data_IF_113840324310
#
_entry.id   IF_113840324310
#
_cell.length_a   1.000
_cell.length_b   1.000
_cell.length_c   1.000
_cell.angle_alpha   90.00
_cell.angle_beta   90.00
_cell.angle_gamma   90.00
#
_symmetry.space_group_name_H-M   'P 1'
#
loop_
_entity.id
_entity.type
_entity.pdbx_description
1 polymer ?
#
# COMPACT_ATOMS: atom_id res chain seq x y z
N UNK A 1 -1.93 12.16 5.10
CA UNK A 1 -1.24 11.56 5.51
C UNK A 1 -1.94 10.23 5.76
N UNK A 2 -1.65 9.53 6.08
CA UNK A 2 -2.51 8.09 6.22
C UNK A 2 -2.22 7.94 7.60
N UNK A 3 -3.71 7.83 7.94
CA UNK A 3 -4.11 7.91 9.50
C UNK A 3 -4.68 6.45 10.03
N UNK A 4 -5.23 5.79 9.32
CA UNK A 4 -5.66 4.42 9.68
C UNK A 4 -5.21 3.48 8.76
N UNK A 5 -5.15 2.22 9.43
CA UNK A 5 -5.12 0.61 8.45
C UNK A 5 -5.47 -0.28 9.50
N UNK A 6 -6.42 -0.93 8.53
CA UNK A 6 -7.69 -1.89 8.96
C UNK A 6 -7.67 -3.33 8.61
N UNK A 7 -7.16 -4.26 8.97
CA UNK A 7 -7.58 -5.97 8.24
C UNK A 7 -8.25 -6.95 8.42
N UNK A 8 -8.81 -7.21 7.59
CA UNK A 8 -9.85 -8.35 7.79
C UNK A 8 -9.56 -9.63 7.37
N UNK A 9 -9.36 -10.66 7.72
CA UNK A 9 -8.73 -11.90 7.23
C UNK A 9 -7.65 -11.97 6.04
N UNK A 10 -6.78 -11.14 6.78
CA UNK A 10 -5.56 -10.50 5.89
C UNK A 10 -4.21 -10.59 6.60
N UNK A 11 -2.87 -11.60 6.42
CA UNK A 11 -1.82 -11.87 7.49
C UNK A 11 -2.20 -12.83 8.50
N UNK A 12 -1.57 -12.32 9.70
CA UNK A 12 -1.65 -13.71 10.82
C UNK A 12 -2.54 -13.84 11.58
N UNK A 13 -3.55 -12.34 11.86
CA UNK A 13 -4.64 -12.44 12.40
C UNK A 13 -6.07 -12.21 11.68
N UNK A 14 -6.96 -12.36 12.17
CA UNK A 14 -8.17 -12.63 11.61
C UNK A 14 -8.65 -10.89 11.67
N UNK A 15 -8.09 -9.97 12.70
CA UNK A 15 -8.61 -8.86 12.21
C UNK A 15 -7.46 -8.05 13.00
N UNK A 16 -6.60 -7.15 12.62
CA UNK A 16 -6.04 -5.89 13.03
C UNK A 16 -6.10 -4.64 12.47
N UNK A 17 -6.15 -3.66 13.31
CA UNK A 17 -6.51 -2.09 13.73
C UNK A 17 -4.91 -1.60 13.97
N UNK A 18 -4.54 -0.53 13.21
CA UNK A 18 -3.63 0.43 13.20
C UNK A 18 -4.16 1.58 13.31
N UNK A 19 -3.75 2.70 13.84
CA UNK A 19 -3.80 4.23 13.98
C UNK A 19 -2.74 4.79 14.02
N UNK A 20 -2.15 5.44 12.92
CA UNK A 20 -0.58 6.36 12.65
C UNK A 20 -0.75 7.44 13.34
N UNK A 21 0.44 7.65 14.14
CA UNK A 21 0.79 9.06 14.83
C UNK A 21 0.73 10.23 13.48
N UNK A 22 0.28 11.73 13.63
CA UNK A 22 0.95 12.67 13.04
C UNK A 22 2.24 12.76 12.67
N UNK A 23 3.57 12.20 13.25
CA UNK A 23 4.69 12.12 12.66
C UNK A 23 5.42 10.68 12.74
N UNK A 24 4.98 10.49 13.55
CA UNK A 24 5.61 9.03 13.80
C UNK A 24 5.00 7.79 14.43
N UNK A 25 5.27 6.57 14.23
CA UNK A 25 4.64 5.80 14.77
C UNK A 25 5.48 4.82 14.67
N UNK A 26 5.49 3.83 16.00
CA UNK A 26 6.87 3.08 16.23
C UNK A 26 5.79 1.97 16.52
N UNK A 27 6.45 0.92 15.60
CA UNK A 27 5.81 -0.66 15.77
C UNK A 27 7.04 -1.04 16.12
N UNK A 28 6.50 -2.21 17.37
CA UNK A 28 7.21 -3.40 18.18
C UNK A 28 7.01 -4.52 18.23
N UNK A 29 7.55 -5.29 18.41
CA UNK A 29 7.20 -6.93 18.63
C UNK A 29 8.51 -7.86 18.09
N UNK A 30 7.83 -8.90 18.46
CA UNK A 30 9.14 -10.12 18.13
C UNK A 30 9.27 -10.17 16.59
N UNK A 31 10.28 -10.77 16.63
CA UNK A 31 10.46 -11.72 15.19
C UNK A 31 9.63 -12.65 14.51
N UNK A 32 9.12 -12.13 13.41
CA UNK A 32 7.99 -12.83 12.37
C UNK A 32 6.40 -12.36 12.96
N UNK A 33 6.24 -11.72 13.88
CA UNK A 33 4.95 -11.10 14.15
C UNK A 33 4.29 -10.02 13.01
N UNK A 34 4.85 -9.69 12.10
CA UNK A 34 4.29 -9.26 10.60
C UNK A 34 4.48 -7.98 10.66
N UNK A 35 5.56 -7.56 11.45
CA UNK A 35 6.17 -5.63 11.45
C UNK A 35 6.07 -5.09 9.90
N UNK A 36 7.21 -5.79 9.02
CA UNK A 36 7.67 -5.86 7.81
C UNK A 36 6.19 -5.99 6.65
N UNK A 37 5.23 -7.16 7.31
CA UNK A 37 3.89 -7.24 6.52
C UNK A 37 3.18 -5.90 6.51
N UNK A 38 2.99 -5.75 7.59
CA UNK A 38 1.88 -3.91 7.66
C UNK A 38 2.88 -2.86 7.40
N UNK A 39 4.58 -2.99 7.24
CA UNK A 39 5.17 -2.09 6.31
C UNK A 39 4.88 -1.58 4.35
N UNK A 40 4.62 -3.40 4.34
CA UNK A 40 3.93 -3.55 2.82
C UNK A 40 2.82 -3.29 2.63
N UNK A 41 2.05 -3.48 3.62
CA UNK A 41 0.47 -2.89 3.27
C UNK A 41 0.47 -1.12 3.32
N UNK A 42 1.04 -0.75 4.13
CA UNK A 42 0.88 0.55 4.26
C UNK A 42 2.06 1.60 3.03
N UNK A 43 2.51 0.50 2.40
CA UNK A 43 3.14 1.27 1.17
C UNK A 43 2.30 1.12 0.04
N UNK A 44 1.69 -0.29 0.02
CA UNK A 44 0.40 -0.35 -1.00
C UNK A 44 -0.78 0.89 -0.90
N UNK A 45 -1.14 0.58 0.18
CA UNK A 45 -2.21 1.83 0.45
C UNK A 45 -1.80 3.18 0.16
N UNK A 46 -0.44 3.53 0.17
CA UNK A 46 -0.21 5.11 -0.25
C UNK A 46 0.36 5.07 -1.86
N UNK A 47 1.07 4.08 -2.49
CA UNK A 47 1.54 3.84 -3.75
C UNK A 47 0.41 3.07 -4.41
N UNK A 48 -0.23 1.89 -4.45
CA UNK A 48 -1.05 1.32 -4.78
C UNK A 48 -0.67 0.55 -5.83
N UNK A 49 1.14 0.47 -5.36
CA UNK A 49 1.89 -0.60 -5.99
C UNK A 49 2.31 -1.73 -4.76
N UNK A 50 2.74 -2.93 -4.95
CA UNK A 50 3.11 -3.22 -3.96
C UNK A 50 5.34 -3.62 -4.24
N UNK A 51 5.48 -3.39 -2.80
CA UNK A 51 7.77 -2.99 -2.80
C UNK A 51 7.70 -4.47 -2.98
N UNK A 52 7.14 -5.44 -2.32
CA UNK A 52 7.35 -6.80 -2.29
C UNK A 52 6.02 -7.91 -3.34
N UNK A 53 5.88 -8.82 -2.27
CA UNK A 53 4.51 -9.22 -2.92
C UNK A 53 3.61 -8.78 -2.07
N UNK A 54 2.48 -9.25 -3.21
CA UNK A 54 0.96 -8.93 -2.76
C UNK A 54 0.72 -9.24 -1.43
N UNK A 55 -0.21 -9.17 -0.27
CA UNK A 55 -0.54 -9.29 0.58
C UNK A 55 -1.79 -10.21 0.30
N UNK A 56 -1.90 -11.44 0.85
CA UNK A 56 -2.24 -12.73 0.68
C UNK A 56 -3.57 -12.66 1.68
N UNK A 57 -4.82 -12.78 1.28
CA UNK A 57 -5.71 -13.47 2.34
C UNK A 57 -5.17 -14.69 3.33
N UNK A 58 -5.83 -14.44 3.99
CA UNK A 58 -6.19 -15.80 5.44
C UNK A 58 -6.54 -17.09 5.02
N UNK A 59 -5.64 -18.33 4.59
CA UNK A 59 -6.61 -19.67 3.90
C UNK A 59 -7.28 -19.85 4.78
N UNK A 60 -8.34 -20.25 4.00
CA UNK A 60 -9.75 -21.19 5.00
C UNK A 60 -11.03 -19.92 4.96
N UNK A 61 -10.73 -18.68 5.03
CA UNK A 61 -11.70 -17.99 5.09
C UNK A 61 -12.54 -18.28 3.89
N UNK A 62 -14.17 -18.38 4.30
CA UNK A 62 -15.06 -17.86 3.59
C UNK A 62 -15.73 -16.55 3.54
N UNK A 63 -14.67 -15.92 4.48
CA UNK A 63 -15.22 -14.24 4.44
C UNK A 63 -14.96 -13.81 3.64
N UNK A 64 -15.34 -12.17 3.48
CA UNK A 64 -14.04 -11.68 2.58
C UNK A 64 -13.01 -10.91 3.72
N UNK A 65 -11.91 -10.70 2.71
CA UNK A 65 -10.77 -10.66 2.97
C UNK A 65 -10.53 -8.82 2.66
N UNK A 66 -10.82 -7.99 3.48
CA UNK A 66 -10.31 -6.69 3.12
C UNK A 66 -9.13 -6.02 3.88
N UNK A 67 -8.68 -5.06 3.18
CA UNK A 67 -7.63 -4.07 3.55
C UNK A 67 -8.20 -2.25 3.38
N UNK A 68 -8.67 -2.19 4.19
CA UNK A 68 -9.02 -0.75 4.70
C UNK A 68 -8.38 0.29 5.16
N UNK A 69 -8.15 1.48 4.37
CA UNK A 69 -7.46 2.33 5.19
C UNK A 69 -8.08 3.59 4.68
N UNK A 70 -7.36 4.72 5.74
CA UNK A 70 -8.00 6.14 6.12
C UNK A 70 -6.83 6.99 5.70
N UNK A 71 -7.13 8.23 5.05
CA UNK A 71 -5.98 9.17 4.99
C UNK A 71 -6.95 10.65 5.85
N UNK A 72 -5.91 11.55 6.63
CA UNK A 72 -6.71 12.77 6.61
C UNK A 72 -7.30 13.35 5.97
N UNK A 73 -8.07 14.39 6.34
CA UNK A 73 -8.86 15.16 5.70
C UNK A 73 -9.35 16.54 6.10
N UNK A 74 -9.55 17.39 5.50
CA UNK A 74 -9.77 18.59 6.41
C UNK A 74 -11.23 18.56 7.82
N UNK A 75 -12.14 18.30 7.44
CA UNK A 75 -13.35 17.45 7.43
C UNK A 75 -13.46 16.03 8.28
N UNK A 76 -13.20 14.77 7.81
CA UNK A 76 -13.19 13.56 8.62
C UNK A 76 -12.75 12.70 7.24
N UNK A 77 -11.88 11.52 8.26
CA UNK A 77 -10.85 10.25 7.40
C UNK A 77 -11.41 10.62 6.15
N UNK A 78 -10.98 9.91 4.93
CA UNK A 78 -12.15 9.15 4.10
C UNK A 78 -11.03 7.50 3.92
N UNK A 79 -12.36 6.66 4.50
CA UNK A 79 -11.91 5.23 4.54
C UNK A 79 -12.13 4.94 3.23
N UNK A 80 -11.05 3.67 2.58
CA UNK A 80 -10.63 3.00 0.94
C UNK A 80 -10.67 2.24 1.75
N UNK A 81 -11.84 1.22 1.48
CA UNK A 81 -11.91 -0.09 1.77
C UNK A 81 -11.97 -0.89 0.24
N UNK A 82 -10.92 -2.12 0.31
CA UNK A 82 -10.58 -2.76 -0.94
C UNK A 82 -10.55 -4.25 -0.51
N UNK A 83 -11.64 -4.74 -1.38
CA UNK A 83 -11.70 -6.28 -0.83
C UNK A 83 -10.88 -7.16 -2.54
N UNK A 84 -10.39 -8.31 -1.63
CA UNK A 84 -9.85 -9.56 -2.30
C UNK A 84 -10.35 -10.29 -3.36
N UNK A 85 -9.96 -9.95 -4.67
CA UNK A 85 -10.94 -10.64 -5.55
C UNK A 85 -9.92 -12.14 -5.96
N UNK A 86 -10.99 -13.23 -5.46
CA UNK A 86 -10.42 -14.42 -5.63
C UNK A 86 -10.17 -14.74 -7.41
N UNK A 87 -11.31 -14.35 -7.82
CA UNK A 87 -11.11 -14.37 -9.67
C UNK A 87 -9.74 -14.15 -10.11
N UNK A 88 -9.35 -12.99 -9.95
CA UNK A 88 -8.63 -12.11 -10.33
C UNK A 88 -7.12 -12.31 -9.59
N UNK A 89 -7.25 -13.03 -8.04
CA UNK A 89 -5.92 -12.90 -7.47
C UNK A 89 -5.38 -11.46 -7.27
N UNK A 90 -6.58 -10.33 -6.90
CA UNK A 90 -5.64 -9.14 -6.82
C UNK A 90 -6.69 -8.57 -5.60
N UNK A 91 -5.95 -7.30 -5.41
CA UNK A 91 -6.69 -6.55 -4.13
C UNK A 91 -7.60 -5.51 -5.29
N UNK A 92 -9.02 -5.32 -4.92
CA UNK A 92 -9.93 -4.56 -5.83
C UNK A 92 -9.25 -2.76 -5.18
N UNK A 93 -8.98 -1.98 -6.57
CA UNK A 93 -8.48 -0.88 -6.00
C UNK A 93 -9.61 -0.23 -6.86
N UNK A 94 -9.77 1.16 -6.23
CA UNK A 94 -10.44 2.13 -6.94
C UNK A 94 -9.69 3.18 -8.43
N UNK A 95 -10.24 2.84 -9.41
CA UNK A 95 -9.48 3.76 -10.32
C UNK A 95 -8.94 5.17 -10.23
N UNK A 96 -7.75 5.71 -10.87
CA UNK A 96 -7.20 6.89 -10.49
C UNK A 96 -6.11 6.65 -9.18
N UNK A 97 -5.84 8.24 -8.94
CA UNK A 97 -4.27 8.39 -8.64
C UNK A 97 -4.51 8.05 -6.87
N UNK A 98 -3.72 7.73 -6.72
CA UNK A 98 -3.29 7.92 -4.95
C UNK A 98 -3.91 8.88 -4.32
N UNK A 99 -4.54 8.39 -3.04
CA UNK A 99 -5.05 9.41 -2.29
C UNK A 99 -4.06 10.39 -1.85
N UNK A 100 -2.66 10.05 -1.26
CA UNK A 100 -1.76 10.76 -1.10
C UNK A 100 -0.84 11.01 -2.16
N UNK A 101 -0.48 12.55 -2.00
CA UNK A 101 0.71 12.62 -3.67
C UNK A 101 1.61 12.84 -3.53
N UNK A 102 2.25 12.23 -1.90
CA UNK A 102 3.62 12.54 -1.49
C UNK A 102 4.42 12.02 -1.93
N UNK A 103 6.08 12.35 -2.15
CA UNK A 103 6.84 10.91 -2.05
C UNK A 103 7.12 9.96 -1.08
N UNK A 104 7.13 8.62 -0.98
CA UNK A 104 6.85 7.47 -0.49
C UNK A 104 8.51 6.93 -0.82
N UNK A 105 8.75 6.77 0.90
CA UNK A 105 10.64 6.03 0.54
C UNK A 105 10.47 5.09 2.15
N UNK A 106 10.50 3.35 1.25
CA UNK A 106 10.29 2.60 2.16
C UNK A 106 12.05 1.58 2.09
N UNK A 107 12.45 2.45 3.08
CA UNK A 107 13.83 1.55 3.91
C UNK A 107 13.42 0.11 4.52
N UNK A 108 14.41 -0.79 3.73
CA UNK A 108 14.07 -2.63 4.28
C UNK A 108 15.60 -2.36 5.71
N UNK A 109 15.11 -3.49 6.30
CA UNK A 109 16.29 -4.05 6.74
C UNK A 109 17.09 -5.06 6.23
N UNK A 110 17.63 -4.98 4.99
CA UNK A 110 18.68 -5.65 4.43
C UNK A 110 19.44 -4.65 3.61
N UNK A 111 18.80 -2.93 3.76
CA UNK A 111 19.83 -1.84 3.32
C UNK A 111 19.03 -1.59 1.96
N UNK A 112 18.20 -2.05 1.27
CA UNK A 112 17.55 -2.05 0.47
C UNK A 112 16.42 -1.10 0.05
N UNK A 113 15.85 -0.11 -0.38
CA UNK A 113 14.98 0.81 -0.42
C UNK A 113 13.81 1.14 -1.54
N UNK A 114 12.41 0.69 -1.53
CA UNK A 114 11.78 1.35 -2.54
C UNK A 114 11.44 2.82 -2.42
N UNK A 115 11.26 3.29 -3.56
CA UNK A 115 10.85 5.25 -3.88
C UNK A 115 10.04 4.81 -4.97
N UNK A 116 8.61 5.97 -4.46
CA UNK A 116 7.70 6.16 -5.46
C UNK A 116 7.30 7.61 -5.28
N UNK A 117 7.82 8.27 -6.75
CA UNK A 117 7.74 9.16 -7.18
C UNK A 117 6.31 9.51 -7.50
N UNK A 118 4.84 10.71 -6.85
CA UNK A 118 4.15 10.79 -8.18
C UNK A 118 4.52 11.61 -8.92
N UNK A 119 5.55 12.57 -8.95
CA UNK A 119 5.92 13.36 -10.30
C UNK A 119 5.82 12.49 -11.21
N UNK A 120 7.26 11.60 -10.78
CA UNK A 120 7.11 10.45 -12.38
C UNK A 120 6.03 9.85 -12.83
N UNK A 121 4.98 9.35 -12.15
CA UNK A 121 4.06 8.62 -12.15
C UNK A 121 2.85 9.55 -13.28
N UNK A 122 3.18 10.55 -12.61
CA UNK A 122 2.09 11.77 -13.69
C UNK A 122 2.63 11.72 -15.18
N UNK A 123 3.90 12.29 -15.06
CA UNK A 123 4.58 12.17 -16.53
C UNK A 123 4.26 10.48 -17.61
N UNK A 124 3.91 9.81 -17.17
CA UNK A 124 3.34 8.44 -17.67
C UNK A 124 1.82 8.32 -18.53
N UNK A 125 1.04 9.49 -18.11
CA UNK A 125 -0.57 9.75 -18.56
C UNK A 125 -0.06 11.21 -20.07
N UNK A 126 1.07 11.64 -20.17
CA UNK A 126 1.22 12.55 -21.05
C UNK A 126 2.50 12.39 -22.21
N UNK A 127 2.13 11.04 -22.60
CA UNK A 127 3.15 10.42 -23.36
C UNK A 127 2.39 11.26 -24.75
N UNK A 128 3.64 12.30 -25.29
CA UNK A 128 3.31 13.12 -26.98
C UNK A 128 2.70 11.64 -27.45
N UNK A 129 1.86 11.69 -28.47
CA UNK A 129 1.64 10.21 -28.98
C UNK A 129 2.78 9.83 -29.91
N UNK A 130 3.59 9.06 -30.36
CA UNK A 130 5.05 8.80 -30.71
C UNK A 130 6.48 8.86 -30.68
N UNK A 131 6.47 8.56 -29.19
CA UNK A 131 7.66 8.81 -28.88
C UNK A 131 7.26 6.95 -27.37
N UNK A 132 8.18 6.26 -28.40
CA UNK A 132 8.70 4.99 -26.99
C UNK A 132 9.47 5.48 -25.93
N UNK A 133 8.94 5.62 -24.72
CA UNK A 133 9.02 5.76 -23.37
C UNK A 133 9.04 4.39 -22.97
N UNK A 134 10.51 4.14 -22.41
CA UNK A 134 10.70 2.59 -21.91
C UNK A 134 9.34 2.49 -20.99
N UNK A 135 9.41 1.11 -20.64
CA UNK A 135 8.33 0.83 -19.48
C UNK A 135 8.89 1.21 -18.15
N UNK A 136 8.29 2.05 -17.55
CA UNK A 136 8.99 2.82 -16.20
C UNK A 136 8.36 2.15 -15.22
N UNK A 137 8.95 1.55 -14.31
CA UNK A 137 8.38 1.15 -12.89
C UNK A 137 7.68 1.81 -12.29
N UNK A 138 6.44 1.73 -11.93
CA UNK A 138 5.22 2.18 -10.68
C UNK A 138 6.29 2.62 -9.52
N UNK A 139 7.47 1.95 -9.02
CA UNK A 139 8.05 2.00 -7.70
C UNK A 139 9.50 1.65 -8.52
N UNK A 140 10.73 2.15 -7.42
CA UNK A 140 12.40 1.95 -7.88
C UNK A 140 12.15 1.31 -6.72
N UNK A 141 13.28 0.57 -7.03
CA UNK A 141 13.64 -1.00 -6.07
C UNK A 141 15.50 -0.81 -6.01
N UNK A 142 15.59 0.00 -4.95
CA UNK A 142 17.57 -0.29 -5.23
C UNK A 142 18.17 -1.51 -3.92
N UNK A 143 19.25 -1.96 -4.44
CA UNK A 143 19.41 -3.03 -3.52
C UNK A 143 21.21 -2.55 -3.46
#
# INVERSE_FOLDING_TARGET
>A
MLHQLSLTNVGPAAQLDIDFGPRVTLITGDNGLGKSFLLDIAWWALTRTWAHYPARPTSGSKDKSIISFAFDSQTKPVSHPSEFDWKSQTWKSKRGRPASPGMVLYAQVDGSFSVWDPARNYWKQHQAKGIDTPNRPDAYQFR
#
